data_IF_182249717857
#
_entry.id   IF_182249717857
#
_cell.length_a   1.000
_cell.length_b   1.000
_cell.length_c   1.000
_cell.angle_alpha   90.00
_cell.angle_beta   90.00
_cell.angle_gamma   90.00
#
_symmetry.space_group_name_H-M   'P 1'
#
loop_
_entity.id
_entity.type
_entity.pdbx_description
1 polymer ?
#
# COMPACT_ATOMS: atom_id res chain seq x y z
N UNK A 1 3.64 1.46 -0.46
CA UNK A 1 2.89 1.91 0.85
C UNK A 1 3.10 3.48 0.93
N UNK A 2 1.28 3.44 1.00
CA UNK A 2 1.18 4.51 1.38
C UNK A 2 1.07 5.25 3.39
N UNK A 3 1.89 5.57 4.01
CA UNK A 3 1.47 5.57 5.65
C UNK A 3 0.14 6.21 5.66
N UNK A 4 -0.68 5.90 6.65
CA UNK A 4 -1.55 7.05 7.54
C UNK A 4 -1.73 7.87 8.12
N UNK A 5 -0.25 8.60 8.03
CA UNK A 5 0.42 9.48 9.19
C UNK A 5 -0.48 11.24 8.26
N UNK A 6 -1.62 11.73 8.76
CA UNK A 6 -1.72 12.63 8.23
C UNK A 6 -3.61 12.16 7.63
N UNK A 7 -4.05 10.99 7.74
CA UNK A 7 -5.29 11.03 7.06
C UNK A 7 -6.00 10.20 8.19
N UNK A 8 -5.70 10.26 9.75
CA UNK A 8 -6.88 10.14 10.54
C UNK A 8 -7.06 11.39 11.29
N UNK A 9 -8.78 11.24 11.46
CA UNK A 9 -8.82 12.71 12.25
C UNK A 9 -9.32 11.69 13.34
N UNK A 10 -8.83 12.43 14.62
CA UNK A 10 -7.52 13.15 14.52
C UNK A 10 -6.57 12.65 14.60
N UNK A 11 -5.22 13.54 13.68
CA UNK A 11 -4.16 12.73 13.32
C UNK A 11 -3.35 12.17 13.68
N UNK A 12 -2.48 11.11 13.84
CA UNK A 12 -1.87 9.74 14.86
C UNK A 12 -0.61 11.21 15.11
N UNK A 13 -0.31 11.03 17.19
CA UNK A 13 0.42 11.56 17.79
C UNK A 13 2.05 11.29 17.08
N UNK A 14 2.89 12.22 17.01
CA UNK A 14 4.36 12.05 16.56
C UNK A 14 5.15 10.73 16.82
N UNK A 15 4.47 10.66 18.16
CA UNK A 15 5.42 9.42 18.77
C UNK A 15 4.33 8.40 19.59
N UNK A 16 3.37 7.97 18.22
CA UNK A 16 2.65 6.91 18.48
C UNK A 16 3.79 5.33 18.00
N UNK A 17 4.14 4.91 19.15
CA UNK A 17 4.88 3.50 18.86
C UNK A 17 3.74 2.80 18.77
N UNK A 18 3.53 2.03 17.09
CA UNK A 18 3.00 1.11 16.92
C UNK A 18 2.31 1.06 15.44
N UNK A 19 1.79 0.08 14.53
CA UNK A 19 1.45 0.01 13.58
C UNK A 19 -0.02 0.89 13.15
N UNK A 20 0.11 1.54 12.48
CA UNK A 20 -0.54 1.85 11.27
C UNK A 20 -0.82 1.88 9.90
N UNK A 21 -0.39 1.01 9.63
CA UNK A 21 -0.91 0.59 8.21
C UNK A 21 -1.97 -0.06 7.17
N UNK A 22 -2.53 0.54 6.24
CA UNK A 22 -3.49 0.19 5.54
C UNK A 22 -3.54 -0.75 4.58
N UNK A 23 -3.30 -1.69 4.06
CA UNK A 23 -3.46 -2.50 2.87
C UNK A 23 -4.49 -1.71 2.08
N UNK A 24 -4.49 -2.37 1.01
CA UNK A 24 -5.10 -1.96 -0.65
C UNK A 24 -4.80 -2.49 -1.85
N UNK A 25 -5.69 -3.30 -2.33
CA UNK A 25 -6.07 -3.72 -3.16
C UNK A 25 -6.51 -3.51 -4.60
N UNK A 26 -6.11 -3.23 -5.40
CA UNK A 26 -6.07 -2.87 -6.68
C UNK A 26 -6.17 -4.47 -8.00
N UNK A 27 -7.36 -4.57 -8.21
CA UNK A 27 -7.84 -5.81 -9.48
C UNK A 27 -8.16 -5.11 -10.21
N UNK A 28 -7.54 -5.99 -11.62
CA UNK A 28 -7.50 -5.83 -12.85
C UNK A 28 -7.84 -7.13 -13.68
N UNK A 29 -8.58 -7.22 -14.77
CA UNK A 29 -8.56 -8.23 -15.68
C UNK A 29 -7.23 -8.75 -16.37
N UNK A 30 -6.76 -10.24 -15.78
CA UNK A 30 -5.49 -10.39 -16.75
C UNK A 30 -5.55 -10.70 -18.08
N UNK A 31 -6.81 -10.57 -19.00
CA UNK A 31 -6.38 -10.56 -20.12
C UNK A 31 -6.15 -8.70 -20.36
N UNK A 32 -6.49 -7.78 -19.83
CA UNK A 32 -6.54 -6.47 -20.12
C UNK A 32 -4.41 -6.03 -19.61
N UNK A 33 -4.06 -6.91 -18.10
CA UNK A 33 -3.11 -6.21 -17.65
C UNK A 33 -1.87 -6.83 -19.12
N UNK A 34 -2.10 -7.86 -19.25
CA UNK A 34 -1.94 -8.61 -20.68
C UNK A 34 -1.50 -8.64 -22.28
N UNK A 35 -2.45 -6.93 -21.77
CA UNK A 35 -2.59 -6.54 -23.27
C UNK A 35 -1.40 -5.24 -23.61
N UNK A 36 -1.99 -5.11 -24.82
CA UNK A 36 -0.91 -3.40 -25.14
C UNK A 36 -1.01 -2.61 -24.09
N UNK A 37 -1.95 -2.05 -23.83
CA UNK A 37 -2.17 -1.35 -22.75
C UNK A 37 -1.71 -1.40 -21.13
N UNK A 38 -1.43 -2.98 -20.73
CA UNK A 38 -1.66 -3.62 -19.75
C UNK A 38 -0.69 -2.65 -18.55
N UNK A 39 0.37 -2.09 -19.09
CA UNK A 39 0.73 -1.06 -17.87
C UNK A 39 -0.01 0.22 -17.49
N UNK A 40 -0.59 0.90 -18.73
CA UNK A 40 -1.65 2.15 -18.25
C UNK A 40 -3.33 1.63 -17.34
N UNK A 41 -3.31 0.55 -17.58
CA UNK A 41 -5.00 -0.97 -17.46
C UNK A 41 -4.04 -0.59 -15.56
N UNK A 42 -2.78 -1.24 -15.46
CA UNK A 42 -2.41 -1.58 -13.99
C UNK A 42 -2.39 -0.24 -13.03
N UNK A 43 -1.62 1.10 -13.83
CA UNK A 43 -1.88 2.23 -13.46
C UNK A 43 -2.76 2.91 -12.68
N UNK A 44 -4.21 3.00 -13.94
CA UNK A 44 -5.45 3.37 -13.24
C UNK A 44 -6.05 2.57 -12.28
N UNK A 45 -5.98 1.26 -12.67
CA UNK A 45 -6.49 0.08 -10.88
C UNK A 45 -5.80 1.12 -9.71
N UNK A 46 -4.53 0.88 -10.27
CA UNK A 46 -3.83 1.42 -8.32
C UNK A 46 -4.18 2.66 -8.29
N UNK A 47 -4.32 3.88 -8.87
CA UNK A 47 -4.36 4.72 -8.71
C UNK A 47 -6.06 4.72 -8.22
N UNK A 48 -6.85 4.56 -9.11
CA UNK A 48 -8.33 4.35 -8.29
C UNK A 48 -8.73 3.80 -6.87
N UNK A 49 -7.87 2.81 -6.87
CA UNK A 49 -8.05 1.86 -5.02
C UNK A 49 -6.96 2.86 -4.39
N UNK A 50 -5.95 3.62 -4.35
CA UNK A 50 -5.49 4.62 -3.91
C UNK A 50 -5.88 6.22 -3.43
N UNK A 51 -7.41 6.30 -4.68
CA UNK A 51 -8.03 7.49 -4.32
C UNK A 51 -8.94 7.10 -3.55
N UNK A 52 -9.77 6.14 -3.85
CA UNK A 52 -10.57 5.07 -2.30
C UNK A 52 -10.26 5.47 -1.11
N UNK A 53 -8.74 5.09 -0.79
CA UNK A 53 -8.49 5.40 0.31
C UNK A 53 -8.45 6.95 1.08
N UNK A 54 -8.66 7.86 0.26
CA UNK A 54 -8.80 9.50 0.43
C UNK A 54 -10.41 9.53 1.11
N UNK A 55 -10.96 8.96 0.39
CA UNK A 55 -12.27 9.39 0.24
C UNK A 55 -13.42 8.48 1.36
N UNK A 56 -12.76 6.67 1.45
CA UNK A 56 -13.71 6.53 2.77
C UNK A 56 -13.13 6.49 4.33
N UNK A 57 -11.64 7.04 4.25
CA UNK A 57 -11.33 7.57 5.79
C UNK A 57 -10.75 6.08 5.80
N UNK A 58 -9.60 6.14 7.06
CA UNK A 58 -9.24 4.81 7.53
C UNK A 58 -10.16 3.90 8.86
N UNK A 59 -11.62 4.42 8.81
CA UNK A 59 -12.57 3.99 9.57
C UNK A 59 -13.00 2.29 9.15
N UNK A 60 -11.82 1.26 9.87
CA UNK A 60 -12.42 -0.31 10.12
C UNK A 60 -13.49 -1.31 9.83
N UNK A 61 -14.26 -0.16 8.77
CA UNK A 61 -15.44 -1.36 8.63
C UNK A 61 -15.33 -2.35 7.33
N UNK A 62 -13.90 -1.31 6.37
CA UNK A 62 -13.98 -1.83 5.21
C UNK A 62 -12.93 -2.95 4.52
N UNK A 63 -11.93 -2.78 6.15
CA UNK A 63 -11.45 -4.36 6.28
C UNK A 63 -11.59 -5.34 6.27
N UNK A 64 -12.16 -5.60 6.84
CA UNK A 64 -12.84 -7.17 6.97
C UNK A 64 -13.45 -7.89 5.52
N UNK A 65 -14.28 -6.61 4.80
CA UNK A 65 -14.33 -7.05 3.37
C UNK A 65 -13.45 -7.15 2.48
N UNK A 66 -12.82 -6.50 2.67
CA UNK A 66 -11.40 -6.80 1.81
C UNK A 66 -10.84 -7.07 1.93
N UNK A 67 -10.31 -7.76 2.85
CA UNK A 67 -9.56 -8.78 3.04
C UNK A 67 -10.22 -10.20 2.79
N UNK A 68 -11.52 -10.32 3.16
CA UNK A 68 -12.47 -11.54 2.73
C UNK A 68 -12.30 -11.72 0.99
N UNK A 69 -12.36 -10.98 0.35
CA UNK A 69 -12.27 -10.88 -0.98
C UNK A 69 -10.82 -11.58 -1.73
N UNK A 70 -9.75 -11.15 -0.93
CA UNK A 70 -8.66 -11.52 -1.16
C UNK A 70 -8.52 -13.08 -0.76
N UNK A 71 -8.54 -13.00 0.79
CA UNK A 71 -8.86 -14.67 0.58
C UNK A 71 -9.80 -15.24 0.14
N UNK A 72 -10.80 -15.25 -0.36
CA UNK A 72 -11.70 -15.97 -0.97
C UNK A 72 -11.50 -16.45 -2.66
N UNK A 73 -10.38 -15.67 -3.05
CA UNK A 73 -9.85 -16.02 -4.04
C UNK A 73 -8.72 -16.97 -3.94
N UNK A 74 -9.01 -18.97 -5.05
CA UNK A 74 -8.73 -19.78 -4.64
C UNK A 74 -7.19 -19.92 -5.40
N UNK A 75 -6.64 -18.43 -5.96
CA UNK A 75 -5.61 -18.39 -6.61
C UNK A 75 -4.44 -17.74 -5.93
N UNK A 76 -3.71 -18.49 -5.11
CA UNK A 76 -2.60 -17.82 -4.54
C UNK A 76 -1.39 -16.57 -5.59
N UNK A 77 -1.41 -17.87 -6.84
CA UNK A 77 -0.36 -17.34 -8.16
C UNK A 77 -0.96 -16.01 -8.62
N UNK A 78 -2.49 -15.28 -8.43
CA UNK A 78 -2.62 -13.92 -9.09
C UNK A 78 -2.62 -12.65 -8.02
N UNK A 79 -1.94 -12.89 -7.08
CA UNK A 79 -1.63 -11.49 -6.11
C UNK A 79 -0.26 -11.62 -6.15
N UNK A 80 -0.03 -9.99 -6.19
CA UNK A 80 1.46 -9.73 -6.01
C UNK A 80 1.27 -8.39 -4.87
N UNK A 81 1.79 -8.88 -3.74
CA UNK A 81 2.29 -7.30 -2.59
C UNK A 81 3.32 -6.78 -2.78
N UNK A 82 2.95 -5.83 -2.00
CA UNK A 82 4.04 -4.84 -2.06
C UNK A 82 4.43 -4.52 -0.57
N UNK A 83 5.51 -4.72 0.04
CA UNK A 83 5.87 -3.99 1.03
C UNK A 83 7.32 -2.65 1.16
N UNK A 84 7.09 -1.87 1.41
CA UNK A 84 7.94 -0.95 0.87
C UNK A 84 7.29 0.81 1.00
N UNK A 85 8.30 1.45 1.72
CA UNK A 85 7.51 3.03 0.94
C UNK A 85 8.99 3.80 1.02
N UNK A 86 9.17 4.58 -0.22
CA UNK A 86 10.27 5.54 -0.66
C UNK A 86 10.60 6.34 0.73
N UNK A 87 9.54 6.91 1.58
CA UNK A 87 9.74 7.67 2.80
C UNK A 87 10.19 7.27 3.88
N UNK A 88 10.36 5.55 3.93
CA UNK A 88 11.42 5.00 4.77
C UNK A 88 12.60 5.12 4.43
N UNK A 89 13.22 6.67 5.13
CA UNK A 89 14.68 7.13 5.68
C UNK A 89 15.68 6.36 6.08
N UNK A 90 15.33 5.42 5.60
CA UNK A 90 16.49 4.11 5.67
C UNK A 90 18.02 4.99 5.39
N UNK A 91 18.18 5.27 4.09
CA UNK A 91 19.79 5.71 3.38
C UNK A 91 19.86 7.05 4.18
N UNK A 92 18.57 7.60 5.09
CA UNK A 92 18.89 9.08 5.84
C UNK A 92 19.82 8.66 6.94
N UNK A 93 19.55 7.75 7.64
CA UNK A 93 19.99 7.27 9.11
C UNK A 93 21.47 7.30 8.91
N UNK A 94 22.53 8.35 9.86
CA UNK A 94 23.88 8.17 9.46
C UNK A 94 24.11 7.72 11.40
N UNK A 95 24.87 7.02 11.63
CA UNK A 95 25.57 6.62 13.40
C UNK A 95 26.63 6.91 13.36
N UNK A 96 27.27 7.96 12.68
CA UNK A 96 28.29 8.64 12.85
C UNK A 96 29.78 7.45 11.84
N UNK A 97 29.20 6.72 10.86
CA UNK A 97 29.94 5.69 9.64
C UNK A 97 29.90 5.95 8.51
N UNK A 98 28.44 7.12 8.44
CA UNK A 98 28.46 6.97 6.89
C UNK A 98 26.95 6.40 6.78
N UNK A 99 26.39 6.62 5.61
CA UNK A 99 25.06 6.15 5.13
C UNK A 99 24.67 5.01 4.77
N UNK A 100 24.00 4.59 4.69
CA UNK A 100 23.76 3.06 4.30
C UNK A 100 24.05 3.74 2.29
N UNK A 101 24.50 2.35 1.98
CA UNK A 101 24.68 2.29 0.23
C UNK A 101 23.49 1.05 0.15
N UNK A 102 23.65 -0.12 0.59
CA UNK A 102 22.21 -0.57 0.50
C UNK A 102 21.61 -1.43 1.62
N UNK A 103 20.73 -2.15 1.54
CA UNK A 103 19.83 -2.94 2.27
C UNK A 103 20.21 -4.28 1.89
N UNK A 104 20.34 -5.14 2.56
CA UNK A 104 20.75 -6.55 2.70
C UNK A 104 19.74 -7.51 2.54
#
# INVERSE_FOLDING_TARGET
MWTAEGRLDPPIPAMYFGNCIKGQAAMAETKGLLGKDGLFVAVEAISKALRSLEEDGVVHDVAETRMSKVSSSPQTNRVISTAGSPRFGIYEVDFGWGKPRRWS
#
